data_IF_816972816960
#
_entry.id   IF_816972816960
#
_cell.length_a   1.000
_cell.length_b   1.000
_cell.length_c   1.000
_cell.angle_alpha   90.00
_cell.angle_beta   90.00
_cell.angle_gamma   90.00
#
_symmetry.space_group_name_H-M   'P 1'
#
loop_
_entity.id
_entity.type
_entity.pdbx_description
1 polymer ?
#
# COMPACT_ATOMS: atom_id res chain seq x y z
N UNK A 1 -72.80 20.03 -2.43
CA UNK A 1 -72.23 21.12 -2.72
C UNK A 1 -71.42 21.67 -1.42
N UNK A 2 -70.57 21.01 -0.44
CA UNK A 2 -69.59 21.85 0.87
C UNK A 2 -67.81 21.62 0.41
N UNK A 3 -67.18 22.67 -0.22
CA UNK A 3 -65.77 22.18 -0.70
C UNK A 3 -65.73 22.31 0.87
N UNK A 4 -63.80 21.87 0.65
CA UNK A 4 -63.15 22.05 2.56
C UNK A 4 -61.62 21.58 1.90
N UNK A 5 -61.13 22.56 1.97
CA UNK A 5 -59.99 22.47 1.47
C UNK A 5 -58.62 22.10 2.71
N UNK A 6 -57.92 20.90 2.40
CA UNK A 6 -57.05 20.77 3.58
C UNK A 6 -55.56 20.90 2.76
N UNK A 7 -54.75 21.77 3.69
CA UNK A 7 -53.24 22.40 3.64
C UNK A 7 -52.57 21.15 3.91
N UNK A 8 -51.42 21.42 2.93
CA UNK A 8 -50.70 20.90 2.75
C UNK A 8 -49.59 21.19 4.63
N UNK A 9 -48.62 19.78 4.47
CA UNK A 9 -48.07 19.45 5.36
C UNK A 9 -46.42 19.26 4.73
N UNK A 10 -45.61 20.65 4.22
CA UNK A 10 -44.48 19.51 4.23
C UNK A 10 -43.45 19.50 5.24
N UNK A 11 -43.08 18.08 5.14
CA UNK A 11 -42.04 18.06 6.33
C UNK A 11 -41.01 17.90 5.72
N UNK A 12 -39.95 19.51 6.12
CA UNK A 12 -38.55 19.34 5.82
C UNK A 12 -37.79 18.71 6.71
N UNK A 13 -37.12 17.13 6.30
CA UNK A 13 -36.29 16.62 6.71
C UNK A 13 -34.91 17.20 7.03
N UNK A 14 -34.31 17.72 7.89
CA UNK A 14 -33.01 18.30 8.17
C UNK A 14 -32.31 16.92 8.34
N UNK A 15 -31.93 16.81 7.28
CA UNK A 15 -30.54 16.08 7.68
C UNK A 15 -29.23 16.75 8.11
N UNK A 16 -28.87 16.25 9.39
CA UNK A 16 -27.56 16.74 10.22
C UNK A 16 -26.33 15.42 9.43
N UNK A 17 -25.49 16.38 8.42
CA UNK A 17 -24.24 16.03 8.44
C UNK A 17 -23.41 15.94 9.65
N UNK A 18 -23.40 15.40 10.39
CA UNK A 18 -22.22 15.10 11.59
C UNK A 18 -21.25 14.60 10.44
N UNK A 19 -20.30 16.11 9.95
CA UNK A 19 -18.93 15.85 10.19
C UNK A 19 -18.06 15.17 10.76
N UNK A 20 -17.69 13.96 10.90
CA UNK A 20 -17.03 13.67 11.75
C UNK A 20 -15.50 14.09 11.26
N UNK A 21 -14.65 15.05 12.01
CA UNK A 21 -13.66 15.39 12.14
C UNK A 21 -12.48 13.59 11.71
N UNK A 22 -12.17 13.15 10.52
CA UNK A 22 -11.86 11.98 10.29
C UNK A 22 -10.18 12.08 11.05
N UNK A 23 -9.96 11.80 12.35
CA UNK A 23 -8.85 12.07 13.31
C UNK A 23 -8.09 10.42 12.41
N UNK A 24 -6.98 11.17 12.38
CA UNK A 24 -6.15 10.38 11.78
C UNK A 24 -5.74 8.73 12.83
N UNK A 25 -6.09 7.56 12.67
CA UNK A 25 -5.98 6.32 13.53
C UNK A 25 -4.33 6.07 14.14
N UNK A 26 -4.48 5.91 15.60
CA UNK A 26 -3.15 5.42 15.72
C UNK A 26 -3.54 3.88 16.06
N UNK A 27 -2.14 3.48 15.57
CA UNK A 27 -1.94 1.85 15.59
C UNK A 27 -0.23 1.76 16.17
N UNK A 28 -0.42 0.21 17.35
CA UNK A 28 0.75 0.00 17.49
C UNK A 28 1.27 -1.26 17.06
N UNK A 29 2.46 -1.14 16.22
CA UNK A 29 3.12 -1.94 15.06
C UNK A 29 4.46 -2.96 15.64
N UNK A 30 4.46 -4.28 15.81
CA UNK A 30 5.43 -4.92 16.37
C UNK A 30 6.13 -5.65 15.13
N UNK A 31 7.43 -5.72 14.66
CA UNK A 31 7.64 -5.31 13.98
C UNK A 31 8.08 -7.41 14.42
N UNK A 32 8.25 -8.48 13.29
CA UNK A 32 8.27 -10.05 13.65
C UNK A 32 8.77 -11.15 12.38
N UNK A 33 9.86 -10.22 12.13
CA UNK A 33 10.88 -10.56 11.60
C UNK A 33 10.73 -10.23 9.70
N UNK A 34 11.54 -10.31 8.75
CA UNK A 34 11.92 -10.35 7.64
C UNK A 34 10.97 -11.43 6.66
N UNK A 35 10.21 -10.77 5.15
CA UNK A 35 9.95 -12.00 4.39
C UNK A 35 10.79 -12.64 3.83
N UNK A 36 12.32 -12.20 3.46
CA UNK A 36 13.37 -12.61 3.32
C UNK A 36 14.73 -12.43 3.83
N UNK A 37 15.64 -13.00 3.97
CA UNK A 37 16.98 -12.70 4.16
C UNK A 37 17.75 -12.28 3.31
N UNK A 38 18.10 -10.41 2.68
CA UNK A 38 18.90 -9.92 2.18
C UNK A 38 18.75 -8.27 2.15
N UNK A 39 19.91 -7.55 1.73
CA UNK A 39 20.26 -6.18 1.52
C UNK A 39 20.75 -5.95 0.62
N UNK A 40 20.66 -4.29 0.35
CA UNK A 40 21.04 -3.27 -1.32
C UNK A 40 22.15 -2.74 -0.62
N UNK A 41 23.49 -2.27 -1.37
CA UNK A 41 24.53 -1.55 -0.95
C UNK A 41 24.24 -0.29 -1.69
N UNK A 42 23.92 0.52 -1.56
CA UNK A 42 23.92 1.75 -2.29
C UNK A 42 24.83 1.88 -2.92
N UNK A 43 24.49 2.78 -4.71
CA UNK A 43 25.48 3.29 -5.29
C UNK A 43 25.34 5.13 -5.40
N UNK A 44 24.14 5.60 -4.65
CA UNK A 44 23.65 6.65 -5.34
C UNK A 44 22.16 6.73 -3.82
N UNK A 45 21.97 8.00 -3.18
CA UNK A 45 20.79 7.94 -3.02
C UNK A 45 20.53 9.58 -3.04
N UNK A 46 19.70 10.21 -3.01
CA UNK A 46 19.10 11.45 -2.94
C UNK A 46 19.48 12.10 -1.47
N UNK A 47 19.68 13.65 -2.11
CA UNK A 47 20.29 14.73 -1.19
C UNK A 47 18.95 15.06 0.10
N UNK A 48 18.26 14.67 -0.43
CA UNK A 48 16.62 14.96 0.41
C UNK A 48 16.55 13.64 1.48
N UNK A 49 17.35 12.98 1.26
CA UNK A 49 17.22 11.89 2.74
C UNK A 49 18.36 12.48 3.10
N UNK A 50 18.88 12.74 4.80
CA UNK A 50 19.44 13.40 5.37
C UNK A 50 20.33 12.12 6.27
N UNK A 51 21.31 11.62 6.00
CA UNK A 51 22.54 10.92 6.22
C UNK A 51 22.06 9.16 5.87
N UNK A 52 22.06 9.13 4.54
CA UNK A 52 21.48 7.93 3.83
C UNK A 52 22.58 6.63 4.19
N UNK A 53 22.30 5.43 4.71
CA UNK A 53 22.52 4.38 5.14
C UNK A 53 24.02 3.81 4.02
N UNK A 54 24.77 3.66 3.94
CA UNK A 54 25.58 2.60 3.29
C UNK A 54 24.86 1.25 2.34
N UNK A 55 24.26 1.11 3.06
CA UNK A 55 23.81 -0.36 2.91
C UNK A 55 22.14 -0.34 3.80
N UNK A 56 20.63 -1.45 2.91
CA UNK A 56 19.93 -1.47 4.11
C UNK A 56 19.04 -2.73 3.30
N UNK A 57 18.49 -3.52 4.55
CA UNK A 57 17.48 -4.38 3.97
C UNK A 57 16.52 -4.23 3.23
N UNK A 58 16.47 -4.78 2.42
CA UNK A 58 15.50 -4.50 1.05
C UNK A 58 14.73 -6.26 0.83
N UNK A 59 13.28 -5.99 1.68
CA UNK A 59 12.75 -6.99 1.36
C UNK A 59 11.14 -6.34 2.59
N UNK A 60 10.04 -7.23 2.31
CA UNK A 60 9.17 -6.98 3.21
C UNK A 60 8.78 -7.21 4.51
N UNK A 61 8.58 -6.29 6.08
CA UNK A 61 8.59 -6.39 7.07
C UNK A 61 7.41 -7.32 7.80
N UNK A 62 7.05 -8.72 8.48
CA UNK A 62 6.21 -8.86 8.95
C UNK A 62 5.56 -8.06 9.79
N UNK A 63 4.83 -7.28 9.84
CA UNK A 63 4.36 -6.74 10.71
C UNK A 63 2.28 -7.10 11.92
N UNK A 64 3.06 -6.86 12.91
CA UNK A 64 1.42 -7.20 13.80
C UNK A 64 1.52 -6.06 14.70
N UNK A 65 -0.02 -5.68 14.25
CA UNK A 65 -0.93 -5.01 15.19
C UNK A 65 -1.26 -5.44 16.22
N UNK A 66 -0.94 -4.75 17.27
CA UNK A 66 -0.63 -4.84 19.22
C UNK A 66 -1.82 -4.10 19.59
N UNK A 67 -2.43 -3.12 18.94
CA UNK A 67 -3.10 -2.19 19.91
C UNK A 67 -4.14 -2.42 20.55
N UNK A 68 -3.99 -1.72 21.77
CA UNK A 68 -4.50 -1.90 23.05
C UNK A 68 -6.21 -1.66 22.62
N UNK A 69 -7.16 -2.47 23.23
CA UNK A 69 -8.26 -2.55 22.77
C UNK A 69 -9.12 -3.23 21.42
N UNK A 70 -8.19 -3.48 20.53
CA UNK A 70 -8.23 -3.91 19.69
C UNK A 70 -7.46 -3.97 18.39
N UNK A 71 -7.13 -5.48 17.71
CA UNK A 71 -6.10 -4.89 16.46
C UNK A 71 -7.14 -4.47 14.82
N UNK A 72 -6.65 -3.80 14.32
CA UNK A 72 -7.44 -3.21 12.96
C UNK A 72 -6.88 -3.83 11.79
N UNK A 73 -5.68 -4.04 11.76
CA UNK A 73 -5.11 -4.26 10.79
C UNK A 73 -4.29 -5.95 10.50
N UNK A 74 -3.95 -6.76 11.94
CA UNK A 74 -3.75 -8.09 12.23
C UNK A 74 -2.56 -8.29 11.96
N UNK A 75 -2.41 -9.08 11.12
CA UNK A 75 -0.88 -9.44 10.90
C UNK A 75 -1.05 -9.64 8.97
N UNK A 76 -0.09 -8.54 8.65
CA UNK A 76 0.24 -7.88 7.16
C UNK A 76 1.81 -7.75 6.93
N UNK A 77 2.33 -7.66 5.90
CA UNK A 77 3.36 -7.10 5.33
C UNK A 77 3.63 -5.70 4.90
N UNK A 78 4.99 -5.29 5.39
CA UNK A 78 4.66 -4.14 5.04
C UNK A 78 5.98 -3.88 4.61
N UNK A 79 6.10 -2.67 3.56
CA UNK A 79 7.61 -2.14 2.78
C UNK A 79 7.85 -0.81 3.74
N UNK A 80 8.80 -0.81 3.35
CA UNK A 80 9.96 0.60 3.60
C UNK A 80 9.59 1.55 2.61
N UNK A 81 9.38 2.62 3.14
CA UNK A 81 8.94 4.32 1.95
C UNK A 81 10.27 5.12 2.50
N UNK A 82 11.36 5.19 3.47
CA UNK A 82 11.78 5.74 4.63
C UNK A 82 13.22 5.47 4.76
N UNK A 83 14.25 6.22 4.04
CA UNK A 83 15.32 5.73 3.90
C UNK A 83 16.62 6.30 4.93
N UNK A 84 15.60 7.19 5.81
CA UNK A 84 16.43 8.43 6.46
C UNK A 84 16.33 7.57 7.88
N UNK A 85 14.85 6.72 8.33
CA UNK A 85 15.30 6.21 9.75
C UNK A 85 15.56 4.62 9.44
N UNK A 86 15.38 3.92 10.91
CA UNK A 86 15.48 2.87 11.00
C UNK A 86 14.14 1.93 11.56
N UNK A 87 13.97 0.31 11.42
CA UNK A 87 12.82 -0.16 11.94
C UNK A 87 13.36 -0.36 13.14
N UNK A 88 11.85 -0.70 14.03
CA UNK A 88 12.07 -0.54 15.17
C UNK A 88 12.36 -2.33 15.62
N UNK A 89 13.37 -2.27 16.83
CA UNK A 89 14.05 -3.73 16.81
C UNK A 89 12.65 -4.50 16.84
N UNK A 90 13.58 -6.30 16.56
CA UNK A 90 12.12 -6.70 16.58
C UNK A 90 11.30 -7.18 17.63
N UNK A 91 10.08 -7.31 18.15
CA UNK A 91 9.45 -7.08 19.36
C UNK A 91 9.09 -6.29 19.70
N UNK A 92 9.19 -5.24 19.62
CA UNK A 92 9.17 -4.21 20.07
C UNK A 92 8.02 -3.44 19.64
N UNK A 93 7.41 -2.40 20.25
CA UNK A 93 5.96 -2.12 19.67
C UNK A 93 6.14 -0.50 19.47
N UNK A 94 5.46 -0.46 18.57
CA UNK A 94 6.08 1.00 17.71
C UNK A 94 4.83 1.77 17.69
N UNK A 95 4.03 3.10 17.87
CA UNK A 95 3.15 3.85 17.26
C UNK A 95 3.14 4.36 16.02
N UNK A 96 2.39 4.37 14.92
CA UNK A 96 1.94 4.66 13.46
C UNK A 96 1.03 5.37 13.47
N UNK A 97 0.54 6.56 12.77
CA UNK A 97 -0.53 6.59 12.54
C UNK A 97 -0.99 6.24 10.97
N UNK A 98 -1.92 5.94 11.06
CA UNK A 98 -2.64 5.78 9.62
C UNK A 98 -3.19 7.30 8.91
N UNK A 99 -2.26 7.37 7.87
CA UNK A 99 -2.51 8.74 7.02
C UNK A 99 -2.39 8.63 5.70
N UNK A 100 -3.18 9.79 5.02
CA UNK A 100 -3.56 10.39 3.53
C UNK A 100 -2.32 10.82 3.24
N UNK A 101 -1.55 12.06 4.10
CA UNK A 101 -0.32 12.52 3.79
C UNK A 101 0.67 12.21 4.47
N UNK A 102 1.43 11.13 3.71
CA UNK A 102 2.19 10.43 4.68
C UNK A 102 3.20 11.45 4.80
N UNK A 103 4.61 10.78 5.65
CA UNK A 103 5.85 11.26 5.79
C UNK A 103 6.18 12.46 6.15
N UNK A 104 5.09 13.30 6.38
CA UNK A 104 5.49 14.75 7.18
C UNK A 104 6.48 15.00 8.12
N UNK A 105 6.94 13.38 8.81
CA UNK A 105 8.03 13.95 9.37
C UNK A 105 9.53 12.95 8.92
N UNK A 106 9.21 12.66 7.51
CA UNK A 106 10.97 12.68 6.99
C UNK A 106 11.10 13.67 5.42
N UNK A 107 11.29 13.07 4.76
CA UNK A 107 11.30 13.59 2.99
C UNK A 107 9.76 14.06 2.49
N UNK A 108 8.82 13.38 3.18
CA UNK A 108 7.33 14.19 2.56
C UNK A 108 6.96 12.89 0.83
N UNK A 109 5.93 12.51 0.63
CA UNK A 109 5.39 11.84 -0.27
C UNK A 109 4.33 12.73 -1.33
N UNK A 110 4.73 13.53 -2.00
CA UNK A 110 4.30 14.06 -3.28
C UNK A 110 3.25 13.07 -3.67
N UNK A 111 1.47 13.67 -4.26
CA UNK A 111 0.81 12.96 -4.78
C UNK A 111 1.36 12.53 -6.24
N UNK A 112 2.73 12.89 -6.81
CA UNK A 112 3.35 12.10 -8.26
C UNK A 112 3.93 10.53 -7.79
N UNK A 113 4.47 10.73 -6.67
CA UNK A 113 5.22 9.81 -5.62
C UNK A 113 4.53 8.33 -5.49
N UNK A 114 3.24 8.94 -4.72
CA UNK A 114 2.12 7.89 -4.30
C UNK A 114 1.40 7.49 -5.57
N UNK A 115 1.59 7.91 -6.58
CA UNK A 115 0.72 7.43 -7.97
C UNK A 115 1.63 6.36 -8.28
N UNK A 116 2.88 6.52 -8.51
CA UNK A 116 4.20 5.71 -9.06
C UNK A 116 4.35 4.48 -8.09
N UNK A 117 4.52 4.56 -6.24
CA UNK A 117 4.27 3.60 -5.72
C UNK A 117 2.82 2.72 -5.67
N UNK A 118 2.05 3.07 -6.46
CA UNK A 118 0.30 2.38 -6.40
C UNK A 118 0.61 1.81 -7.21
N UNK A 119 1.12 2.67 -8.61
CA UNK A 119 1.61 1.57 -9.70
C UNK A 119 2.65 0.36 -9.68
N UNK A 120 3.45 0.75 -9.19
CA UNK A 120 4.34 -0.43 -8.62
C UNK A 120 3.53 -1.35 -7.77
N UNK A 121 3.00 -1.19 -6.91
CA UNK A 121 2.23 -2.03 -6.26
C UNK A 121 0.93 -2.77 -7.32
N UNK A 122 0.13 -2.38 -7.94
CA UNK A 122 -1.20 -2.50 -9.27
C UNK A 122 -0.32 -3.42 -9.98
N UNK A 123 0.83 -3.78 -10.26
CA UNK A 123 1.34 -4.40 -11.89
C UNK A 123 2.30 -5.31 -11.07
N UNK A 124 2.72 -5.68 -9.70
CA UNK A 124 3.54 -6.18 -9.85
C UNK A 124 3.51 -7.64 -8.07
N UNK A 125 2.56 -6.86 -7.02
CA UNK A 125 2.41 -7.27 -6.02
C UNK A 125 2.00 -8.45 -6.03
N UNK A 126 1.06 -8.64 -6.71
CA UNK A 126 0.28 -10.14 -6.87
C UNK A 126 1.48 -11.30 -7.51
N UNK A 127 2.22 -11.23 -7.88
CA UNK A 127 3.57 -11.72 -8.34
C UNK A 127 4.58 -12.08 -7.85
N UNK A 128 4.70 -11.13 -6.62
CA UNK A 128 6.06 -11.18 -5.90
C UNK A 128 6.13 -12.61 -5.11
N UNK A 129 7.22 -13.19 -4.95
CA UNK A 129 7.29 -14.14 -3.90
C UNK A 129 8.17 -13.43 -2.72
N UNK A 130 7.27 -12.88 -1.99
CA UNK A 130 8.17 -12.32 -0.54
C UNK A 130 9.36 -13.12 0.24
N UNK A 131 9.26 -14.53 -0.13
CA UNK A 131 10.37 -15.33 0.29
C UNK A 131 11.50 -15.44 -0.34
N UNK A 132 11.69 -14.90 -1.56
CA UNK A 132 12.56 -14.74 -2.49
C UNK A 132 13.44 -13.61 -2.20
N UNK A 133 14.96 -13.87 -1.74
CA UNK A 133 15.80 -12.53 -1.77
C UNK A 133 16.15 -11.96 -3.18
N UNK A 134 16.31 -12.40 -4.22
CA UNK A 134 15.62 -11.66 -5.02
C UNK A 134 14.72 -10.85 -5.23
N UNK A 135 13.73 -11.32 -5.38
CA UNK A 135 12.60 -10.82 -6.04
C UNK A 135 11.26 -9.89 -4.73
N UNK A 136 12.27 -10.10 -3.84
CA UNK A 136 11.41 -8.97 -2.21
C UNK A 136 12.71 -7.81 -2.13
N UNK A 137 14.18 -7.87 -2.62
CA UNK A 137 14.76 -7.21 -2.49
C UNK A 137 14.75 -6.45 -3.99
N UNK A 138 14.16 -6.94 -5.09
CA UNK A 138 13.76 -6.33 -6.35
C UNK A 138 12.50 -5.23 -5.68
N UNK A 139 11.59 -6.12 -5.56
CA UNK A 139 10.65 -5.13 -4.93
C UNK A 139 10.82 -3.82 -4.30
N UNK A 140 11.10 -3.79 -3.03
CA UNK A 140 11.69 -2.93 -2.35
C UNK A 140 12.44 -2.12 -3.19
N UNK A 141 13.45 -2.29 -3.63
CA UNK A 141 14.48 -1.59 -4.55
C UNK A 141 12.96 -0.37 -5.70
N UNK A 142 12.15 -1.06 -6.10
CA UNK A 142 11.72 -0.34 -7.10
C UNK A 142 10.74 0.65 -6.79
N UNK A 143 10.41 0.32 -5.26
CA UNK A 143 9.54 0.99 -4.48
C UNK A 143 10.39 2.13 -3.79
N UNK A 144 11.77 2.39 -3.93
CA UNK A 144 12.40 3.35 -3.42
C UNK A 144 13.23 4.36 -5.14
N UNK A 145 13.38 3.51 -6.24
CA UNK A 145 13.55 4.10 -7.33
C UNK A 145 12.05 5.41 -7.22
N UNK A 146 11.00 4.40 -7.58
CA UNK A 146 9.93 5.18 -8.03
C UNK A 146 9.43 6.58 -7.19
N UNK A 147 9.80 6.43 -6.03
CA UNK A 147 9.95 7.26 -4.84
C UNK A 147 11.18 8.44 -5.02
N UNK A 148 11.96 8.02 -4.95
CA UNK A 148 13.53 8.77 -5.47
C UNK A 148 13.61 9.51 -6.48
N UNK A 149 13.58 8.70 -7.00
CA UNK A 149 14.02 8.85 -9.23
C UNK A 149 13.21 9.66 -9.53
N UNK A 150 12.38 8.25 -9.90
CA UNK A 150 10.90 8.67 -10.87
C UNK A 150 11.03 7.80 -12.11
N UNK A 151 12.19 7.35 -12.75
CA UNK A 151 12.42 6.66 -13.48
C UNK A 151 12.38 5.15 -13.76
N UNK A 152 13.17 4.74 -14.59
CA UNK A 152 12.50 2.76 -14.71
C UNK A 152 14.29 2.03 -14.23
N UNK A 153 15.22 2.65 -14.23
CA UNK A 153 16.37 2.36 -13.66
C UNK A 153 17.07 2.40 -12.34
N UNK A 154 16.94 1.20 -11.45
CA UNK A 154 17.15 1.04 -10.19
C UNK A 154 19.14 1.18 -10.11
N UNK A 155 19.65 0.94 -11.18
CA UNK A 155 21.47 0.77 -11.24
C UNK A 155 22.10 2.60 -11.65
N UNK A 156 21.41 3.08 -11.58
CA UNK A 156 21.99 4.66 -12.10
C UNK A 156 20.58 6.29 -11.87
N UNK A 157 21.19 6.70 -11.91
CA UNK A 157 20.12 7.87 -11.45
C UNK A 157 20.16 8.86 -10.46
N UNK A 158 19.29 9.76 -9.59
CA UNK A 158 19.11 9.75 -8.30
C UNK A 158 19.68 8.86 -6.84
N UNK A 159 18.73 7.94 -7.41
CA UNK A 159 18.13 6.48 -6.53
C UNK A 159 19.27 5.51 -7.26
N UNK A 160 20.31 4.88 -6.66
CA UNK A 160 21.09 3.80 -7.78
C UNK A 160 21.51 2.48 -6.74
N UNK A 161 21.47 1.78 -6.36
CA UNK A 161 22.08 0.32 -5.74
C UNK A 161 23.32 0.15 -6.81
N UNK A 162 24.42 -1.01 -6.05
CA UNK A 162 25.40 -0.91 -6.77
C UNK A 162 24.82 -2.29 -7.46
N UNK A 163 25.47 -2.78 -8.27
CA UNK A 163 25.64 -3.99 -9.22
C UNK A 163 27.00 -4.85 -8.92
N UNK A 164 26.63 -5.45 -7.50
CA UNK A 164 27.71 -6.33 -6.79
C UNK A 164 27.01 -7.93 -7.65
N UNK A 165 27.57 -9.20 -7.71
CA UNK A 165 26.93 -10.22 -8.13
C UNK A 165 25.58 -10.70 -7.91
N UNK A 166 25.57 -9.90 -6.25
CA UNK A 166 23.50 -10.20 -6.07
C UNK A 166 22.84 -9.15 -6.36
N UNK A 167 23.80 -7.62 -6.55
CA UNK A 167 23.16 -6.70 -6.66
C UNK A 167 22.58 -6.37 -8.46
N UNK A 168 23.39 -6.73 -9.49
CA UNK A 168 23.14 -7.60 -10.75
C UNK A 168 21.60 -7.88 -10.85
N UNK A 169 21.38 -9.10 -10.66
CA UNK A 169 19.68 -9.82 -10.60
C UNK A 169 18.93 -9.13 -9.90
N UNK A 170 19.14 -8.34 -9.08
CA UNK A 170 18.27 -7.57 -8.27
C UNK A 170 18.16 -6.12 -9.06
N UNK A 171 18.85 -5.66 -9.63
CA UNK A 171 18.94 -4.49 -10.30
C UNK A 171 18.14 -4.72 -11.60
N UNK A 172 18.15 -5.97 -12.37
CA UNK A 172 17.48 -6.78 -13.33
C UNK A 172 15.87 -6.91 -13.25
N UNK A 173 15.37 -7.46 -11.99
CA UNK A 173 14.45 -7.94 -11.65
C UNK A 173 13.93 -6.34 -11.09
N UNK A 174 14.19 -5.21 -10.72
CA UNK A 174 13.53 -4.12 -9.80
C UNK A 174 13.35 -2.93 -11.11
N UNK A 175 14.04 -3.22 -12.59
CA UNK A 175 13.99 -2.50 -13.44
C UNK A 175 12.26 -3.12 -14.09
N UNK A 176 12.26 -4.71 -14.44
CA UNK A 176 10.84 -5.12 -14.87
C UNK A 176 9.80 -4.60 -13.69
N UNK A 177 10.23 -4.92 -12.60
CA UNK A 177 8.94 -4.00 -11.94
C UNK A 177 8.58 -2.54 -12.55
N UNK A 178 9.45 -2.03 -12.92
CA UNK A 178 9.26 -0.30 -13.01
C UNK A 178 8.87 -0.61 -14.64
N UNK A 179 9.23 -1.30 -14.99
CA UNK A 179 9.03 -1.01 -16.47
C UNK A 179 6.87 -1.77 -16.42
N UNK A 180 7.25 -2.25 -15.83
CA UNK A 180 5.74 -3.27 -15.90
C UNK A 180 4.76 -2.33 -15.07
N UNK A 181 5.43 -1.58 -14.31
CA UNK A 181 4.37 0.31 -13.28
C UNK A 181 4.67 1.14 -14.39
N UNK A 182 4.92 1.20 -15.09
CA UNK A 182 5.29 2.27 -16.29
C UNK A 182 4.06 2.10 -17.33
N UNK A 183 4.31 0.53 -17.45
CA UNK A 183 3.20 0.74 -18.97
C UNK A 183 1.86 0.18 -18.19
N UNK A 184 1.50 0.11 -16.67
CA UNK A 184 0.50 -0.08 -16.18
C UNK A 184 -1.02 0.81 -16.44
N UNK A 185 -1.74 0.23 -17.09
CA UNK A 185 -3.01 0.43 -17.64
C UNK A 185 -4.43 0.40 -16.87
N UNK A 186 -4.23 -0.80 -16.23
CA UNK A 186 -5.39 -1.69 -15.25
C UNK A 186 -5.63 -0.73 -14.60
N UNK A 187 -6.69 -1.22 -13.87
CA UNK A 187 -7.28 -0.45 -12.64
C UNK A 187 -6.80 -0.69 -11.63
N UNK A 188 -6.98 -0.26 -10.32
CA UNK A 188 -6.51 0.08 -9.21
C UNK A 188 -6.94 -1.27 -8.46
N UNK A 189 -5.73 -2.28 -8.27
CA UNK A 189 -5.81 -3.33 -7.16
C UNK A 189 -5.70 -3.74 -6.25
N UNK A 190 -4.98 -2.73 -5.85
CA UNK A 190 -4.75 -2.93 -4.39
C UNK A 190 -4.64 -1.31 -3.73
N UNK A 191 -5.53 -1.51 -2.42
CA UNK A 191 -5.79 0.11 -1.07
C UNK A 191 -4.35 -0.07 -0.28
N UNK A 192 -3.45 0.85 -0.63
CA UNK A 192 -2.55 1.13 0.00
C UNK A 192 -2.20 1.96 1.23
N UNK A 193 -2.22 1.21 2.65
CA UNK A 193 -2.01 1.57 3.30
C UNK A 193 -0.79 2.19 4.15
N UNK A 194 -0.82 3.85 4.31
CA UNK A 194 0.22 4.38 5.01
C UNK A 194 0.90 4.25 6.79
N UNK A 195 1.72 4.36 6.64
CA UNK A 195 1.96 3.92 8.51
C UNK A 195 3.25 5.10 8.48
N UNK A 196 2.83 6.25 9.22
CA UNK A 196 3.96 6.89 9.76
C UNK A 196 4.26 6.60 11.42
N UNK A 197 5.47 6.72 11.37
CA UNK A 197 5.66 6.56 12.72
C UNK A 197 5.52 7.63 13.64
N UNK A 198 5.03 7.71 14.49
CA UNK A 198 4.95 8.89 15.58
C UNK A 198 6.52 9.13 16.44
N UNK A 199 7.37 8.22 15.97
CA UNK A 199 8.51 8.33 16.65
C UNK A 199 9.23 8.92 16.51
N UNK A 200 9.41 10.30 15.59
CA UNK A 200 9.91 11.24 14.68
C UNK A 200 11.18 11.19 13.75
N UNK A 201 12.29 11.07 14.56
CA UNK A 201 13.75 10.74 14.47
C UNK A 201 14.34 9.55 14.96
N UNK A 202 13.59 8.68 14.78
CA UNK A 202 13.90 7.31 14.50
C UNK A 202 13.36 5.76 13.84
N UNK A 203 12.01 6.04 13.63
CA UNK A 203 11.85 5.30 13.26
C UNK A 203 11.01 5.14 11.72
N UNK A 204 11.21 4.33 10.69
CA UNK A 204 10.94 3.79 9.62
C UNK A 204 9.44 4.29 9.18
N UNK A 205 8.40 5.05 8.32
CA UNK A 205 7.69 4.89 7.77
C UNK A 205 7.36 4.03 6.61
N UNK A 206 6.04 3.27 6.58
CA UNK A 206 6.27 1.58 5.46
C UNK A 206 4.55 1.83 5.25
N UNK A 207 4.57 1.29 4.35
CA UNK A 207 3.22 1.24 3.44
C UNK A 207 2.88 -0.25 2.92
N UNK A 208 1.39 -0.53 3.43
CA UNK A 208 0.92 -2.53 3.73
C UNK A 208 0.03 -1.99 2.58
N UNK A 209 -0.65 -3.34 1.91
CA UNK A 209 -1.65 -3.57 1.02
C UNK A 209 -2.93 -4.47 1.10
N UNK A 210 -4.29 -3.82 0.92
CA UNK A 210 -5.25 -4.76 0.81
C UNK A 210 -5.51 -5.07 -0.24
N UNK A 211 -6.22 -6.06 -0.90
CA UNK A 211 -7.16 -6.31 -2.15
C UNK A 211 -8.45 -5.80 -2.45
N UNK A 212 -8.38 -4.92 -3.17
CA UNK A 212 -9.20 -4.23 -3.58
C UNK A 212 -10.72 -4.78 -3.64
N UNK A 213 -11.63 -4.93 -2.95
CA UNK A 213 -12.78 -5.62 -2.90
C UNK A 213 -13.21 -5.76 -4.60
N UNK A 214 -13.45 -7.24 -4.97
CA UNK A 214 -14.32 -7.33 -6.33
C UNK A 214 -16.05 -6.99 -6.20
N UNK A 215 -16.08 -5.98 -6.70
CA UNK A 215 -17.65 -5.77 -6.38
C UNK A 215 -18.52 -6.71 -6.38
N UNK A 216 -19.45 -6.73 -5.53
CA UNK A 216 -20.54 -7.85 -5.13
C UNK A 216 -21.34 -7.94 -5.99
N UNK A 217 -21.47 -6.56 -6.60
CA UNK A 217 -22.34 -6.65 -8.58
C UNK A 217 -22.25 -7.44 -9.03
N UNK A 218 -20.66 -7.88 -9.65
CA UNK A 218 -20.17 -9.39 -9.98
C UNK A 218 -21.17 -10.11 -9.94
N UNK A 219 -20.40 -11.07 -8.40
CA UNK A 219 -21.52 -12.13 -7.81
C UNK A 219 -23.02 -12.05 -8.13
N UNK A 220 -23.33 -11.15 -7.46
CA UNK A 220 -24.84 -10.87 -7.54
C UNK A 220 -25.23 -10.87 -9.04
N UNK A 221 -24.65 -10.38 -10.21
CA UNK A 221 -24.79 -10.77 -11.42
C UNK A 221 -24.75 -12.13 -12.09
N UNK A 222 -24.04 -12.99 -11.54
CA UNK A 222 -23.90 -14.45 -11.68
C UNK A 222 -24.72 -14.98 -11.33
N UNK A 223 -25.04 -14.93 -9.84
CA UNK A 223 -26.14 -15.75 -9.47
C UNK A 223 -27.44 -15.38 -10.08
N UNK A 224 -28.21 -14.22 -10.54
CA UNK A 224 -28.87 -13.68 -11.06
C UNK A 224 -29.11 -14.45 -12.43
N UNK A 225 -27.94 -14.74 -13.30
CA UNK A 225 -27.81 -15.18 -14.58
C UNK A 225 -27.96 -17.00 -14.37
N UNK A 226 -27.34 -17.39 -12.98
CA UNK A 226 -27.53 -18.73 -12.83
C UNK A 226 -28.79 -19.40 -12.49
N UNK A 227 -29.69 -18.24 -11.73
CA UNK A 227 -30.86 -18.24 -11.42
C UNK A 227 -31.92 -18.51 -12.62
N UNK A 228 -31.91 -17.44 -13.48
CA UNK A 228 -32.82 -17.22 -14.71
C UNK A 228 -32.73 -18.70 -15.55
N UNK A 229 -31.06 -18.99 -15.78
CA UNK A 229 -30.83 -20.16 -16.92
C UNK A 229 -31.33 -21.31 -16.25
N UNK A 230 -31.23 -21.49 -14.38
CA UNK A 230 -32.15 -22.85 -13.56
C UNK A 230 -33.46 -22.88 -13.80
N UNK A 231 -34.57 -21.93 -13.85
CA UNK A 231 -36.11 -21.43 -14.11
C UNK A 231 -36.09 -21.68 -15.50
N UNK A 232 -35.24 -21.55 -16.41
CA UNK A 232 -35.28 -21.74 -18.49
C UNK A 232 -35.31 -23.20 -18.40
N UNK A 233 -34.41 -23.91 -17.84
CA UNK A 233 -34.32 -25.30 -17.56
C UNK A 233 -35.58 -25.88 -17.29
N UNK A 234 -35.73 -25.51 -16.11
CA UNK A 234 -37.01 -26.34 -15.37
C UNK A 234 -38.22 -26.16 -16.00
N UNK A 235 -38.28 -25.15 -17.15
CA UNK A 235 -39.72 -24.76 -18.05
C UNK A 235 -39.63 -25.76 -19.25
N UNK A 236 -38.59 -26.22 -19.61
CA UNK A 236 -38.18 -26.98 -20.50
C UNK A 236 -38.70 -28.96 -20.24
N UNK A 237 -38.47 -29.10 -19.20
CA UNK A 237 -38.46 -30.65 -18.49
C UNK A 237 -39.95 -30.83 -18.18
N UNK A 238 -40.79 -29.67 -18.11
CA UNK A 238 -42.00 -29.78 -17.60
C UNK A 238 -42.92 -29.33 -19.21
#
# INVERSE_FOLDING_TARGET
MRKSVFRSIVIASALAFSVGMASASTVSLKFDGGTANGGVSFKSVPTVVSNPPRSSGAYGFNMVDVTAGGSVLGKFVAWCLDLEHFLAPNGVATPYMVTKTPFSNSYGLSRAEMKLVQSVFDANFAGVKLNSNTQAAAFQVALWNALYDGDAAAGRGTFAIKSDESGEEIIKQANKYLEAAKTFDGKKVWNLTFLESKDKSTRQNLVTVTPVPVPAAAGLMLLALGGLAAVGRRRRAA
#
